data_IF_186728808528
#
_entry.id   IF_186728808528
#
_cell.length_a   1.000
_cell.length_b   1.000
_cell.length_c   1.000
_cell.angle_alpha   90.00
_cell.angle_beta   90.00
_cell.angle_gamma   90.00
#
_symmetry.space_group_name_H-M   'P 1'
#
loop_
_entity.id
_entity.type
_entity.pdbx_description
1 polymer ?
#
# COMPACT_ATOMS: atom_id res chain seq x y z
N UNK A 1 17.51 -12.35 20.55
CA UNK A 1 16.37 -11.35 21.31
C UNK A 1 15.13 -12.18 21.19
N UNK A 2 14.03 -11.93 22.30
CA UNK A 2 12.63 -11.56 21.99
C UNK A 2 11.81 -10.53 22.41
N UNK A 3 10.80 -10.42 21.23
CA UNK A 3 10.23 -9.85 20.88
C UNK A 3 9.09 -9.86 20.66
N UNK A 4 7.86 -9.09 21.08
CA UNK A 4 6.00 -9.33 20.74
C UNK A 4 6.10 -9.00 19.53
N UNK A 5 4.83 -9.88 19.02
CA UNK A 5 4.01 -9.38 17.82
C UNK A 5 2.83 -9.02 17.83
N UNK A 6 2.81 -7.58 18.82
CA UNK A 6 1.66 -7.10 19.16
C UNK A 6 0.76 -7.05 18.29
N UNK A 7 -0.45 -7.18 18.34
CA UNK A 7 -1.63 -7.23 17.50
C UNK A 7 -2.87 -6.11 18.31
N UNK A 8 -2.81 -6.00 19.56
CA UNK A 8 -3.79 -5.63 20.19
C UNK A 8 -3.26 -5.06 21.40
N UNK A 9 -3.99 -4.06 22.49
CA UNK A 9 -3.35 -3.18 23.28
C UNK A 9 -3.22 -3.83 24.94
N UNK A 10 -4.32 -4.64 25.37
CA UNK A 10 -4.83 -5.25 26.41
C UNK A 10 -5.19 -6.88 26.15
N UNK A 11 -5.33 -7.56 27.26
CA UNK A 11 -5.42 -8.93 26.33
C UNK A 11 -6.92 -9.03 26.10
N UNK A 12 -7.65 -8.32 26.68
CA UNK A 12 -9.44 -8.25 26.48
C UNK A 12 -9.84 -8.18 24.99
N UNK A 13 -9.06 -7.45 24.59
CA UNK A 13 -8.89 -6.90 23.10
C UNK A 13 -8.47 -8.15 22.17
N UNK A 14 -7.70 -9.48 22.69
CA UNK A 14 -7.99 -10.82 21.39
C UNK A 14 -9.58 -10.68 21.00
N UNK A 15 -10.90 -11.04 21.86
CA UNK A 15 -11.84 -11.01 21.38
C UNK A 15 -12.12 -10.11 19.67
N UNK A 16 -11.46 -8.95 19.78
CA UNK A 16 -11.88 -8.43 18.99
C UNK A 16 -11.12 -8.99 17.52
N UNK A 17 -9.91 -9.37 17.64
CA UNK A 17 -9.10 -10.07 16.47
C UNK A 17 -9.50 -11.11 16.34
N UNK A 18 -9.96 -12.01 17.11
CA UNK A 18 -10.86 -13.43 17.08
C UNK A 18 -11.94 -13.09 15.93
N UNK A 19 -12.91 -11.89 16.22
CA UNK A 19 -14.19 -11.98 15.64
C UNK A 19 -13.57 -11.47 14.11
N UNK A 20 -12.43 -10.76 13.95
CA UNK A 20 -12.22 -10.34 12.59
C UNK A 20 -11.40 -11.62 11.77
N UNK A 21 -10.79 -12.05 12.58
CA UNK A 21 -10.28 -13.80 12.27
C UNK A 21 -11.12 -14.49 11.64
N UNK A 22 -12.10 -14.43 12.06
CA UNK A 22 -13.47 -15.59 11.58
C UNK A 22 -14.41 -14.82 10.71
N UNK A 23 -14.47 -13.41 10.58
CA UNK A 23 -15.32 -13.03 9.29
C UNK A 23 -14.16 -13.14 8.26
N UNK A 24 -12.79 -12.99 8.28
CA UNK A 24 -12.01 -13.20 7.24
C UNK A 24 -11.96 -15.31 6.96
N UNK A 25 -12.63 -16.13 7.26
CA UNK A 25 -12.48 -16.78 7.06
C UNK A 25 -11.33 -17.81 7.50
N UNK A 26 -10.79 -17.27 8.72
CA UNK A 26 -9.42 -18.03 9.33
C UNK A 26 -9.94 -19.74 10.30
N UNK A 27 -9.88 -20.79 10.04
CA UNK A 27 -9.76 -21.52 10.53
C UNK A 27 -9.65 -21.99 12.08
N UNK A 28 -8.58 -21.28 12.55
CA UNK A 28 -7.48 -20.84 13.61
C UNK A 28 -7.44 -20.11 14.30
N UNK A 29 -8.97 -18.75 14.37
CA UNK A 29 -9.19 -18.12 14.45
C UNK A 29 -9.52 -18.00 15.79
N UNK A 30 -9.50 -18.86 16.33
CA UNK A 30 -9.83 -19.18 18.26
C UNK A 30 -8.91 -19.63 19.00
N UNK A 31 -7.73 -20.21 18.26
CA UNK A 31 -6.57 -20.75 18.22
C UNK A 31 -5.08 -19.79 18.54
N UNK A 32 -5.76 -18.42 18.68
CA UNK A 32 -4.38 -17.37 18.27
C UNK A 32 -3.87 -17.41 19.72
N UNK A 33 -2.63 -16.90 19.85
CA UNK A 33 -1.36 -16.84 21.02
C UNK A 33 -2.09 -15.44 21.22
N UNK A 34 -1.65 -15.33 22.72
CA UNK A 34 -1.64 -13.84 23.44
C UNK A 34 -0.88 -12.91 22.87
N UNK A 35 -1.34 -11.50 21.83
CA UNK A 35 -0.60 -10.63 21.09
C UNK A 35 -0.43 -9.76 21.76
N UNK A 36 -1.17 -9.31 22.94
CA UNK A 36 -1.12 -8.00 23.55
C UNK A 36 0.27 -7.27 23.44
N UNK A 37 0.34 -6.18 23.92
CA UNK A 37 1.39 -5.14 24.11
C UNK A 37 1.69 -6.02 25.71
N UNK A 38 3.27 -6.13 26.15
CA UNK A 38 3.44 -6.50 27.43
C UNK A 38 4.47 -5.13 27.44
N UNK A 39 4.63 -5.04 29.10
CA UNK A 39 5.58 -4.57 29.25
C UNK A 39 6.70 -5.25 29.79
N UNK A 40 8.16 -4.58 30.13
CA UNK A 40 9.26 -5.72 30.21
C UNK A 40 9.33 -6.55 31.11
N UNK A 41 8.34 -6.34 32.17
CA UNK A 41 7.78 -7.37 33.67
C UNK A 41 7.45 -8.32 33.05
N UNK A 42 5.98 -8.24 32.12
CA UNK A 42 5.25 -9.33 31.73
C UNK A 42 5.94 -9.69 30.49
N UNK A 43 7.32 -9.47 30.16
CA UNK A 43 8.12 -10.08 29.02
C UNK A 43 9.26 -10.90 29.62
N UNK A 44 9.72 -10.19 30.83
CA UNK A 44 10.55 -11.39 31.40
C UNK A 44 9.90 -13.04 32.10
N UNK A 45 8.47 -12.28 32.42
CA UNK A 45 7.70 -13.60 33.07
C UNK A 45 7.09 -14.36 32.26
N UNK A 46 7.55 -14.20 30.79
CA UNK A 46 6.72 -15.25 29.20
C UNK A 46 7.98 -16.19 29.83
N UNK A 47 8.84 -16.16 30.14
CA UNK A 47 10.12 -17.47 29.95
C UNK A 47 10.52 -17.75 30.96
N UNK A 48 9.24 -18.12 31.88
CA UNK A 48 9.83 -19.39 32.99
C UNK A 48 10.65 -20.17 33.01
N UNK A 49 11.33 -20.34 31.67
CA UNK A 49 11.73 -21.55 31.77
C UNK A 49 13.08 -21.54 31.39
N UNK A 50 13.39 -20.11 31.40
CA UNK A 50 14.96 -19.76 31.17
C UNK A 50 15.40 -19.05 33.14
N UNK A 51 16.72 -19.01 32.89
CA UNK A 51 17.20 -18.32 34.27
C UNK A 51 16.91 -16.66 34.21
N UNK A 52 16.92 -16.07 34.68
CA UNK A 52 16.53 -14.60 35.09
C UNK A 52 17.74 -14.00 34.34
N UNK A 53 19.16 -14.31 34.62
CA UNK A 53 20.22 -13.71 34.16
C UNK A 53 19.91 -13.88 32.10
N UNK A 54 19.61 -15.05 31.65
CA UNK A 54 18.87 -15.24 30.20
C UNK A 54 17.88 -14.98 29.85
N UNK A 55 17.21 -14.92 30.57
CA UNK A 55 15.32 -13.70 30.13
C UNK A 55 15.98 -12.27 30.15
N UNK A 56 16.36 -11.63 31.09
CA UNK A 56 17.20 -10.43 30.68
C UNK A 56 18.06 -10.35 29.51
N UNK A 57 18.78 -11.25 29.10
CA UNK A 57 19.34 -11.29 28.18
C UNK A 57 18.78 -11.34 26.82
N UNK A 58 17.76 -11.94 26.73
CA UNK A 58 17.28 -12.22 25.32
C UNK A 58 16.22 -11.20 25.29
N UNK A 59 15.77 -10.35 26.80
CA UNK A 59 14.38 -9.71 26.27
C UNK A 59 15.06 -8.33 26.20
N UNK A 60 16.37 -7.64 27.39
CA UNK A 60 16.17 -6.38 27.58
C UNK A 60 17.76 -6.21 26.93
N UNK A 61 18.99 -7.20 27.27
CA UNK A 61 20.35 -6.69 26.54
C UNK A 61 20.39 -6.62 25.48
N UNK A 62 19.94 -7.96 24.37
CA UNK A 62 20.19 -8.00 22.84
C UNK A 62 19.46 -6.95 22.23
N UNK A 63 18.18 -6.82 22.90
CA UNK A 63 17.22 -5.75 22.14
C UNK A 63 17.78 -4.36 22.29
N UNK A 64 17.91 -3.73 23.05
CA UNK A 64 19.30 -2.59 23.21
C UNK A 64 20.28 -2.60 22.19
N UNK A 65 20.77 -3.63 22.17
CA UNK A 65 21.96 -4.07 21.78
C UNK A 65 22.00 -3.72 20.15
N UNK A 66 20.99 -4.20 19.85
CA UNK A 66 20.68 -4.21 18.36
C UNK A 66 20.02 -2.53 17.97
N UNK A 67 19.32 -2.09 19.13
CA UNK A 67 18.80 -0.75 18.63
C UNK A 67 20.01 0.05 18.79
N UNK A 68 21.01 0.14 19.44
CA UNK A 68 22.01 1.33 19.41
C UNK A 68 23.49 0.35 18.57
N UNK A 69 23.00 -0.45 17.84
CA UNK A 69 24.29 -0.71 17.08
C UNK A 69 22.89 0.08 15.59
N UNK A 70 21.79 0.50 15.59
CA UNK A 70 21.24 1.08 14.35
C UNK A 70 21.48 2.68 14.25
N UNK A 71 22.59 3.21 13.48
CA UNK A 71 22.59 4.49 13.21
C UNK A 71 21.27 5.60 12.84
N UNK A 72 21.27 6.98 12.71
CA UNK A 72 20.20 7.78 12.37
C UNK A 72 20.39 7.63 10.94
N UNK A 73 19.58 7.22 9.82
CA UNK A 73 19.83 7.21 8.42
C UNK A 73 18.89 7.53 8.05
N UNK A 74 18.29 8.52 7.10
CA UNK A 74 17.56 8.71 6.09
C UNK A 74 17.74 8.39 4.76
N UNK A 75 16.92 6.65 5.14
CA UNK A 75 16.58 5.87 4.03
C UNK A 75 15.90 6.19 2.58
N UNK A 76 15.06 7.03 3.06
CA UNK A 76 14.48 7.65 1.52
C UNK A 76 14.74 9.46 1.57
N UNK A 77 15.33 9.89 0.10
CA UNK A 77 15.51 11.30 0.12
C UNK A 77 14.51 12.43 0.31
N UNK A 78 14.62 14.00 0.50
CA UNK A 78 13.61 14.56 0.52
C UNK A 78 13.06 15.07 -0.69
N UNK A 79 11.33 14.99 -1.02
CA UNK A 79 11.33 15.22 -2.14
C UNK A 79 10.42 14.34 -3.05
N UNK A 80 10.08 14.67 -3.87
CA UNK A 80 9.30 13.43 -4.91
C UNK A 80 10.11 13.67 -6.37
N UNK A 81 10.66 12.38 -6.96
CA UNK A 81 11.14 12.25 -8.09
C UNK A 81 10.49 11.50 -9.45
N UNK A 82 9.34 12.06 -9.32
CA UNK A 82 9.23 11.80 -11.15
C UNK A 82 10.31 11.37 -12.22
N UNK A 83 9.73 10.49 -13.02
CA UNK A 83 10.66 10.30 -14.32
C UNK A 83 9.96 11.61 -15.20
N UNK A 84 11.07 11.72 -16.13
CA UNK A 84 10.97 12.63 -17.08
C UNK A 84 10.45 11.76 -18.59
N UNK A 85 9.37 11.73 -19.10
CA UNK A 85 9.69 11.67 -20.24
C UNK A 85 8.63 12.46 -21.55
N UNK A 86 9.68 12.86 -22.38
CA UNK A 86 8.87 14.14 -23.31
C UNK A 86 7.66 13.59 -23.69
N UNK A 87 6.68 14.30 -23.86
CA UNK A 87 5.58 14.10 -24.77
C UNK A 87 4.36 13.49 -24.17
N UNK A 88 5.28 12.89 -22.64
CA UNK A 88 4.48 11.84 -22.15
C UNK A 88 2.54 12.58 -21.55
N UNK A 89 2.53 14.03 -21.12
CA UNK A 89 1.33 14.54 -20.84
C UNK A 89 0.51 14.42 -21.64
N UNK A 90 1.05 15.10 -22.76
CA UNK A 90 0.12 15.03 -24.36
C UNK A 90 -0.23 13.84 -24.80
N UNK A 91 0.56 12.90 -24.93
CA UNK A 91 0.22 11.24 -25.78
C UNK A 91 -1.00 10.79 -24.25
N UNK A 92 -1.04 11.09 -22.88
CA UNK A 92 -1.63 10.55 -22.14
C UNK A 92 -3.38 11.55 -22.45
N UNK A 93 -3.14 12.97 -22.40
CA UNK A 93 -4.05 13.44 -22.90
C UNK A 93 -4.88 13.23 -24.28
N UNK A 94 -3.94 12.71 -24.88
CA UNK A 94 -4.53 12.62 -26.45
C UNK A 94 -5.13 11.13 -26.51
N UNK A 95 -4.52 10.15 -26.09
CA UNK A 95 -5.72 8.93 -25.27
C UNK A 95 -6.49 9.23 -24.96
N UNK A 96 -6.67 9.77 -23.83
CA UNK A 96 -7.97 9.48 -22.90
C UNK A 96 -8.89 10.10 -23.89
N UNK A 97 -9.06 11.31 -24.47
CA UNK A 97 -9.65 11.47 -25.48
C UNK A 97 -9.51 11.27 -26.63
N UNK A 98 -9.04 9.95 -27.50
CA UNK A 98 -9.27 9.31 -28.72
C UNK A 98 -10.66 8.23 -28.23
N UNK A 99 -10.21 7.26 -26.94
CA UNK A 99 -10.49 6.50 -26.27
C UNK A 99 -11.99 6.72 -25.76
N UNK A 100 -12.18 7.86 -25.22
CA UNK A 100 -13.57 8.89 -24.53
C UNK A 100 -14.59 9.09 -25.95
N UNK A 101 -14.06 9.27 -26.79
CA UNK A 101 -14.97 9.82 -28.36
C UNK A 101 -15.29 8.20 -29.13
N UNK A 102 -14.47 7.08 -28.73
CA UNK A 102 -14.71 6.16 -29.44
C UNK A 102 -15.53 5.89 -28.29
N UNK A 103 -15.98 5.42 -27.26
CA UNK A 103 -17.00 5.16 -26.34
C UNK A 103 -18.09 5.75 -26.29
N UNK A 104 -18.26 7.16 -26.53
CA UNK A 104 -18.98 7.95 -25.91
C UNK A 104 -19.55 8.94 -27.34
N UNK A 105 -19.09 8.85 -28.37
CA UNK A 105 -19.18 9.84 -29.01
C UNK A 105 -18.26 10.79 -29.51
N UNK A 106 -18.79 11.64 -31.16
CA UNK A 106 -17.73 12.76 -31.12
C UNK A 106 -18.62 13.71 -32.19
N UNK A 107 -19.39 15.15 -31.14
CA UNK A 107 -18.41 15.59 -29.66
C UNK A 107 -19.33 14.81 -28.59
N UNK A 108 -18.18 14.75 -27.78
CA UNK A 108 -18.26 14.30 -26.57
C UNK A 108 -19.38 14.75 -25.56
N UNK A 109 -20.21 13.48 -24.60
CA UNK A 109 -21.13 14.06 -24.44
C UNK A 109 -21.00 15.43 -22.95
N UNK A 110 -21.62 16.47 -22.68
CA UNK A 110 -21.14 17.74 -21.71
C UNK A 110 -20.52 16.77 -20.36
N UNK A 111 -21.34 15.96 -19.89
CA UNK A 111 -20.39 15.26 -18.39
C UNK A 111 -19.38 14.64 -18.83
N UNK A 112 -19.36 13.93 -19.53
CA UNK A 112 -17.69 13.29 -19.98
C UNK A 112 -16.74 13.96 -20.29
N UNK A 113 -16.53 15.18 -21.05
CA UNK A 113 -16.31 16.07 -21.70
C UNK A 113 -15.58 17.00 -19.83
N UNK A 114 -16.51 18.24 -19.46
CA UNK A 114 -16.24 18.02 -18.09
C UNK A 114 -15.67 16.91 -16.88
N UNK A 115 -16.01 16.02 -16.65
CA UNK A 115 -15.39 15.00 -15.86
C UNK A 115 -13.63 14.76 -15.98
N UNK A 116 -13.32 14.16 -17.35
CA UNK A 116 -12.74 14.45 -18.21
C UNK A 116 -11.32 15.20 -18.33
N UNK A 117 -11.48 16.42 -18.56
CA UNK A 117 -10.84 17.84 -18.52
C UNK A 117 -10.76 18.08 -16.74
N UNK A 118 -11.53 18.07 -16.13
CA UNK A 118 -11.21 17.92 -14.68
C UNK A 118 -10.03 17.08 -13.75
N UNK A 119 -10.67 15.85 -14.63
CA UNK A 119 -8.98 14.89 -14.49
C UNK A 119 -7.58 14.61 -14.79
N UNK A 120 -7.73 15.19 -15.54
CA UNK A 120 -6.58 15.59 -16.88
C UNK A 120 -6.43 16.39 -16.13
N UNK A 121 -6.57 17.99 -15.91
CA UNK A 121 -5.84 18.92 -15.18
C UNK A 121 -5.48 18.60 -14.14
N UNK A 122 -6.31 17.92 -13.18
CA UNK A 122 -5.58 17.80 -11.73
C UNK A 122 -4.11 17.14 -12.13
N UNK A 123 -4.47 15.49 -12.67
CA UNK A 123 -3.07 15.13 -13.02
C UNK A 123 -2.06 15.70 -13.53
N UNK A 124 -1.88 16.32 -14.63
CA UNK A 124 -1.11 16.91 -15.08
C UNK A 124 -0.40 18.10 -14.92
N UNK A 125 -1.15 18.81 -13.66
CA UNK A 125 -1.00 19.99 -12.98
C UNK A 125 -0.05 19.64 -11.73
N UNK A 126 -0.34 18.37 -11.53
CA UNK A 126 0.68 17.84 -10.09
C UNK A 126 1.77 17.08 -10.31
N UNK A 127 1.61 16.72 -12.03
CA UNK A 127 3.38 16.35 -13.02
C UNK A 127 3.33 14.41 -12.83
N UNK A 128 1.97 14.30 -12.51
CA UNK A 128 1.55 12.66 -12.43
C UNK A 128 1.30 12.10 -13.94
N UNK A 129 0.96 13.21 -14.61
CA UNK A 129 0.96 12.41 -16.35
C UNK A 129 1.89 11.28 -16.70
N UNK A 130 2.99 11.57 -16.87
CA UNK A 130 3.96 10.66 -17.10
C UNK A 130 4.00 8.66 -16.04
N UNK A 131 3.13 9.02 -14.70
CA UNK A 131 3.48 8.27 -14.15
C UNK A 131 1.94 6.99 -14.62
N UNK A 132 0.96 7.88 -15.37
CA UNK A 132 -0.47 7.34 -15.58
C UNK A 132 0.19 6.62 -17.37
N UNK A 133 0.91 7.41 -17.89
CA UNK A 133 1.56 7.24 -19.21
C UNK A 133 2.67 5.50 -19.03
N UNK A 134 3.13 5.63 -18.38
CA UNK A 134 3.71 4.42 -17.75
C UNK A 134 3.12 3.30 -17.14
N UNK A 135 2.09 3.73 -16.57
CA UNK A 135 1.11 2.66 -16.32
C UNK A 135 0.48 1.84 -17.13
N UNK A 136 -0.02 2.93 -18.43
CA UNK A 136 -0.71 2.54 -19.62
C UNK A 136 0.18 1.64 -20.69
N UNK A 137 1.65 1.76 -20.75
CA UNK A 137 2.68 0.97 -21.41
C UNK A 137 2.49 -0.25 -20.61
N UNK A 138 2.56 -0.33 -19.14
CA UNK A 138 2.91 -1.71 -18.47
C UNK A 138 1.26 -2.67 -18.50
N UNK A 139 0.53 -2.19 -18.54
CA UNK A 139 -0.65 -2.47 -18.54
C UNK A 139 -1.35 -3.23 -19.76
N UNK A 140 -0.43 -2.37 -21.28
CA UNK A 140 -0.78 -2.67 -22.69
C UNK A 140 0.26 -4.03 -22.86
N UNK A 141 1.31 -3.65 -22.30
CA UNK A 141 2.52 -5.18 -22.43
C UNK A 141 1.65 -6.30 -21.80
N UNK A 142 1.42 -6.28 -20.67
CA UNK A 142 0.98 -7.61 -20.21
C UNK A 142 0.00 -7.97 -20.69
N UNK A 143 -1.43 -6.91 -21.21
CA UNK A 143 -2.66 -7.83 -22.27
C UNK A 143 -2.25 -7.97 -23.71
N UNK A 144 -0.90 -7.58 -24.02
CA UNK A 144 -0.59 -7.98 -25.01
C UNK A 144 0.17 -9.23 -25.12
N UNK A 145 0.65 -9.63 -24.07
CA UNK A 145 1.31 -10.64 -23.48
C UNK A 145 0.54 -11.80 -23.42
N UNK A 146 -0.84 -11.86 -22.95
CA UNK A 146 -1.69 -12.48 -22.86
C UNK A 146 -2.16 -12.43 -21.28
N UNK A 147 -1.25 -11.72 -20.51
CA UNK A 147 -1.79 -11.51 -19.54
C UNK A 147 -3.20 -10.81 -18.55
N UNK A 148 -3.62 -10.96 -17.80
CA UNK A 148 -5.00 -10.48 -17.27
C UNK A 148 -4.39 -9.28 -16.18
N UNK A 149 -5.04 -7.78 -16.62
CA UNK A 149 -4.91 -7.10 -15.49
C UNK A 149 -5.86 -6.61 -14.42
N UNK A 150 -6.01 -6.35 -13.67
CA UNK A 150 -7.32 -5.83 -12.80
C UNK A 150 -6.39 -4.11 -11.64
N UNK A 151 -7.61 -3.52 -11.86
CA UNK A 151 -6.94 -2.77 -11.20
C UNK A 151 -7.07 -2.61 -9.00
N UNK A 152 -6.45 -1.75 -8.54
CA UNK A 152 -6.37 -1.87 -7.20
C UNK A 152 -6.13 -0.74 -6.19
N UNK A 153 -7.30 -0.30 -5.75
CA UNK A 153 -7.27 0.96 -4.97
C UNK A 153 -7.87 1.80 -5.88
N UNK A 154 -7.86 3.37 -5.47
CA UNK A 154 -8.40 4.33 -6.03
C UNK A 154 -8.36 4.39 -7.45
N UNK A 155 -7.04 4.19 -8.32
CA UNK A 155 -7.15 3.89 -9.63
C UNK A 155 -8.04 3.60 -10.59
N UNK A 156 -9.17 2.21 -9.95
CA UNK A 156 -10.34 1.91 -10.15
C UNK A 156 -11.26 2.78 -10.70
N UNK A 157 -11.53 4.01 -9.65
CA UNK A 157 -12.59 4.76 -10.16
C UNK A 157 -12.11 5.88 -10.75
N UNK A 158 -11.08 6.17 -11.04
CA UNK A 158 -10.65 7.18 -12.14
C UNK A 158 -10.99 7.16 -13.80
N UNK A 159 -11.23 8.34 -14.27
CA UNK A 159 -12.28 8.00 -15.77
C UNK A 159 -11.03 8.23 -15.98
N UNK A 160 -9.82 9.51 -16.07
CA UNK A 160 -9.18 9.25 -16.87
C UNK A 160 -7.81 8.32 -16.86
N UNK A 161 -8.07 7.17 -16.05
CA UNK A 161 -7.45 5.95 -15.96
C UNK A 161 -8.13 5.20 -16.36
N UNK A 162 -9.69 4.94 -16.81
CA UNK A 162 -10.05 4.13 -17.42
C UNK A 162 -10.29 4.93 -19.16
N UNK A 163 -10.41 5.63 -19.26
CA UNK A 163 -9.50 6.42 -20.65
C UNK A 163 -8.68 6.10 -20.96
N UNK A 164 -7.53 5.70 -20.35
CA UNK A 164 -6.18 5.56 -20.86
C UNK A 164 -5.93 4.23 -20.68
N UNK A 165 -6.99 3.23 -20.28
CA UNK A 165 -7.10 1.89 -21.15
C UNK A 165 -5.58 1.08 -19.45
N UNK A 166 -5.57 1.74 -18.24
CA UNK A 166 -5.15 1.16 -17.07
C UNK A 166 -5.93 0.57 -16.44
#
# INVERSE_FOLDING_TARGET
CATCDVHYLTPEEKIYREIMLTACGFPDADEQPDLHLRTTDEMLASFPYLSEEKAYEVVVANTRAINDSIEDIKPVPDGTYSPKIEGADEAFTEMCYVNAKKIYGDPLPRVVQERLDYELDCIISNGYGVLYYIAHKLVKKSLDDGYLVGSRGSVGSSFAATMSEI
#
